data_IF_528257295158
#
_entry.id   IF_528257295158
#
_cell.length_a   1.000
_cell.length_b   1.000
_cell.length_c   1.000
_cell.angle_alpha   90.00
_cell.angle_beta   90.00
_cell.angle_gamma   90.00
#
_symmetry.space_group_name_H-M   'P 1'
#
loop_
_entity.id
_entity.type
_entity.pdbx_description
1 polymer ?
#
# COMPACT_ATOMS: atom_id res chain seq x y z
N UNK A 1 18.04 -25.05 -9.97
CA UNK A 1 16.90 -24.42 -11.40
C UNK A 1 15.48 -25.04 -10.37
N UNK A 2 15.41 -26.45 -10.18
CA UNK A 2 14.19 -27.37 -10.03
C UNK A 2 13.60 -26.33 -8.35
N UNK A 3 14.29 -25.57 -7.86
CA UNK A 3 13.43 -24.79 -6.52
C UNK A 3 12.99 -23.92 -6.45
N UNK A 4 13.81 -22.93 -7.59
CA UNK A 4 13.43 -21.62 -8.00
C UNK A 4 11.81 -21.40 -8.34
N UNK A 5 11.43 -22.50 -9.55
CA UNK A 5 10.39 -22.60 -10.04
C UNK A 5 8.84 -22.95 -8.99
N UNK A 6 9.30 -23.68 -8.28
CA UNK A 6 8.36 -24.03 -6.64
C UNK A 6 8.24 -22.47 -6.29
N UNK A 7 9.22 -22.37 -5.98
CA UNK A 7 9.05 -20.74 -5.19
C UNK A 7 8.52 -19.09 -5.65
N UNK A 8 8.50 -19.53 -7.23
CA UNK A 8 8.14 -18.26 -8.03
C UNK A 8 6.58 -18.85 -8.36
N UNK A 9 6.04 -19.70 -8.42
CA UNK A 9 5.05 -20.59 -8.27
C UNK A 9 3.84 -20.10 -7.48
N UNK A 10 4.79 -20.54 -6.20
CA UNK A 10 4.05 -20.10 -5.41
C UNK A 10 3.36 -18.27 -4.78
N UNK A 11 4.79 -17.94 -4.53
CA UNK A 11 4.47 -16.67 -5.16
C UNK A 11 3.34 -16.11 -6.13
N UNK A 12 3.22 -16.89 -7.01
CA UNK A 12 2.01 -16.10 -8.18
C UNK A 12 0.74 -16.72 -7.72
N UNK A 13 0.63 -18.05 -7.37
CA UNK A 13 -0.47 -18.46 -6.75
C UNK A 13 -0.99 -17.65 -5.83
N UNK A 14 -0.04 -17.36 -4.28
CA UNK A 14 -0.74 -16.44 -3.39
C UNK A 14 -1.50 -14.92 -4.08
N UNK A 15 -0.35 -14.20 -5.10
CA UNK A 15 -0.71 -13.27 -5.34
C UNK A 15 -2.24 -13.64 -6.30
N UNK A 16 -2.65 -14.60 -6.61
CA UNK A 16 -3.69 -14.78 -7.57
C UNK A 16 -4.99 -14.97 -6.33
N UNK A 17 -4.89 -15.67 -5.64
CA UNK A 17 -5.37 -15.52 -4.39
C UNK A 17 -6.33 -14.77 -3.67
N UNK A 18 -5.14 -13.23 -3.61
CA UNK A 18 -5.13 -11.70 -2.97
C UNK A 18 -5.67 -11.02 -3.79
N UNK A 19 -5.33 -11.22 -5.28
CA UNK A 19 -5.88 -10.06 -6.58
C UNK A 19 -7.52 -10.05 -6.47
N UNK A 20 -8.60 -10.84 -5.24
CA UNK A 20 -9.71 -10.61 -5.72
C UNK A 20 -9.95 -9.06 -4.28
N UNK A 21 -9.14 -9.37 -3.76
CA UNK A 21 -9.49 -8.19 -2.17
C UNK A 21 -8.31 -6.94 -3.28
N UNK A 22 -7.79 -6.96 -3.91
CA UNK A 22 -6.95 -5.77 -4.15
C UNK A 22 -8.11 -4.98 -5.39
N UNK A 23 -8.92 -5.86 -5.93
CA UNK A 23 -9.80 -5.02 -7.36
C UNK A 23 -11.23 -4.55 -6.50
N UNK A 24 -11.44 -5.31 -5.75
CA UNK A 24 -12.36 -4.78 -4.74
C UNK A 24 -12.11 -3.80 -3.76
N UNK A 25 -10.63 -3.52 -3.44
CA UNK A 25 -10.47 -2.59 -2.51
C UNK A 25 -9.77 -1.21 -3.73
N UNK A 26 -9.78 -1.42 -5.45
CA UNK A 26 -9.45 -0.42 -6.20
C UNK A 26 -10.54 0.23 -6.57
N UNK A 27 -11.45 -0.86 -6.98
CA UNK A 27 -12.72 -0.09 -6.96
C UNK A 27 -13.41 0.46 -6.37
N UNK A 28 -13.53 0.02 -5.36
CA UNK A 28 -14.28 0.87 -4.05
C UNK A 28 -13.35 2.67 -4.24
N UNK A 29 -11.99 2.73 -3.86
CA UNK A 29 -11.31 3.53 -4.02
C UNK A 29 -11.77 4.72 -5.39
N UNK A 30 -11.81 3.85 -6.44
CA UNK A 30 -12.29 4.71 -7.60
C UNK A 30 -13.78 5.11 -7.96
N UNK A 31 -14.42 4.51 -6.86
CA UNK A 31 -15.82 4.88 -6.88
C UNK A 31 -16.04 5.99 -5.73
N UNK A 32 -15.19 5.75 -4.93
CA UNK A 32 -14.97 7.17 -3.71
C UNK A 32 -14.35 8.23 -4.29
N UNK A 33 -13.31 7.99 -5.10
CA UNK A 33 -12.60 9.26 -5.91
C UNK A 33 -13.59 9.62 -7.02
N UNK A 34 -14.35 8.89 -7.87
CA UNK A 34 -15.19 9.45 -8.17
C UNK A 34 -16.62 10.03 -8.25
N UNK A 35 -17.01 9.83 -6.77
CA UNK A 35 -17.98 10.84 -6.43
C UNK A 35 -17.40 12.14 -5.76
N UNK A 36 -15.88 12.40 -5.50
CA UNK A 36 -15.21 13.56 -5.25
C UNK A 36 -14.86 14.15 -6.19
N UNK A 37 -14.84 13.79 -7.67
CA UNK A 37 -15.04 14.43 -9.05
C UNK A 37 -16.29 14.77 -8.89
N UNK A 38 -17.31 13.92 -9.03
CA UNK A 38 -18.77 14.47 -9.08
C UNK A 38 -19.48 15.40 -8.64
N UNK A 39 -18.68 15.75 -7.02
CA UNK A 39 -19.21 16.61 -6.62
C UNK A 39 -18.55 18.18 -6.64
N UNK A 40 -17.26 17.99 -7.20
CA UNK A 40 -16.06 19.10 -7.68
C UNK A 40 -17.00 19.47 -8.87
N UNK A 41 -17.42 18.84 -10.15
CA UNK A 41 -17.88 19.54 -10.96
C UNK A 41 -19.21 19.73 -10.79
N UNK A 42 -19.91 19.67 -10.14
CA UNK A 42 -21.01 20.12 -9.70
C UNK A 42 -21.22 21.32 -9.02
N UNK A 43 -20.48 21.29 -7.95
CA UNK A 43 -19.91 22.47 -7.00
C UNK A 43 -19.10 23.84 -8.48
N UNK A 44 -18.75 23.47 -9.27
CA UNK A 44 -18.31 24.55 -9.83
C UNK A 44 -16.44 24.67 -9.44
N UNK A 45 -16.20 23.72 -8.54
CA UNK A 45 -15.08 23.97 -7.94
C UNK A 45 -13.67 22.78 -8.33
N UNK A 46 -13.86 22.73 -10.24
CA UNK A 46 -12.84 21.63 -10.60
C UNK A 46 -11.57 22.01 -10.16
N UNK A 47 -11.19 23.09 -10.50
CA UNK A 47 -9.66 23.85 -9.79
C UNK A 47 -9.77 23.60 -8.56
N UNK A 48 -10.05 22.74 -7.48
CA UNK A 48 -10.03 22.43 -6.35
C UNK A 48 -9.76 20.55 -5.96
N UNK A 49 -9.86 20.57 -7.31
CA UNK A 49 -9.96 18.62 -7.28
C UNK A 49 -8.81 18.37 -6.79
N UNK A 50 -7.36 18.90 -7.25
CA UNK A 50 -6.05 18.45 -7.00
C UNK A 50 -5.77 18.79 -6.12
N UNK A 51 -5.72 20.02 -5.80
CA UNK A 51 -5.37 20.35 -3.99
C UNK A 51 -6.14 19.31 -3.15
N UNK A 52 -7.46 19.29 -2.89
CA UNK A 52 -8.48 18.27 -2.24
C UNK A 52 -7.41 17.10 -2.80
N UNK A 53 -7.23 16.45 -3.47
CA UNK A 53 -6.69 15.10 -3.96
C UNK A 53 -5.54 15.07 -2.93
N UNK A 54 -4.94 15.84 -3.11
CA UNK A 54 -3.35 16.38 -2.27
C UNK A 54 -3.71 16.43 -0.46
N UNK A 55 -4.48 16.87 -0.41
CA UNK A 55 -4.88 16.63 1.16
C UNK A 55 -4.93 15.35 1.62
N UNK A 56 -6.16 14.79 0.94
CA UNK A 56 -6.26 13.58 1.27
C UNK A 56 -5.56 12.46 1.16
N UNK A 57 -4.75 12.74 0.03
CA UNK A 57 -2.85 11.56 -0.12
C UNK A 57 -2.02 11.63 1.42
N UNK A 58 -1.88 13.06 1.76
CA UNK A 58 -1.44 13.47 2.88
C UNK A 58 -2.35 12.66 3.95
N UNK A 59 -3.06 12.20 3.99
CA UNK A 59 -3.70 11.65 5.21
C UNK A 59 -3.60 10.12 4.97
N UNK A 60 -4.41 9.40 3.87
CA UNK A 60 -4.06 8.16 3.47
C UNK A 60 -2.92 7.55 3.68
N UNK A 61 -1.92 8.51 2.96
CA UNK A 61 -0.34 7.90 3.04
C UNK A 61 0.23 7.24 4.57
N UNK A 62 0.11 8.14 5.47
CA UNK A 62 0.52 7.86 6.98
C UNK A 62 -0.68 7.07 7.12
N UNK A 63 -1.98 6.89 7.17
CA UNK A 63 -2.13 5.65 7.49
C UNK A 63 -1.99 4.21 6.96
N UNK A 64 -1.52 4.55 5.60
CA UNK A 64 -1.09 3.29 5.23
C UNK A 64 0.03 2.56 5.94
N UNK A 65 0.95 3.78 5.95
CA UNK A 65 2.37 3.40 6.72
C UNK A 65 1.96 3.09 8.08
N UNK A 66 0.77 3.63 8.96
CA UNK A 66 0.64 2.83 10.06
C UNK A 66 0.24 1.48 10.19
N UNK A 67 -0.94 1.14 9.25
CA UNK A 67 -1.28 0.17 8.80
C UNK A 67 -0.11 -1.31 8.61
N UNK A 68 0.24 -0.90 7.50
CA UNK A 68 1.35 -1.63 7.35
C UNK A 68 2.35 -1.91 8.05
N UNK A 69 2.98 -0.98 8.85
CA UNK A 69 3.79 -0.92 10.23
C UNK A 69 2.88 -1.97 11.07
N UNK A 70 2.13 -1.94 11.74
CA UNK A 70 1.75 -2.95 12.33
C UNK A 70 1.34 -4.17 11.74
N UNK A 71 1.08 -4.31 10.71
CA UNK A 71 1.25 -5.91 9.96
C UNK A 71 2.73 -6.52 9.97
N UNK A 72 3.65 -5.31 9.46
CA UNK A 72 4.86 -6.04 9.29
C UNK A 72 5.41 -7.00 10.73
N UNK A 73 5.46 -5.59 11.79
CA UNK A 73 6.09 -5.51 13.33
C UNK A 73 5.29 -7.12 13.91
N UNK A 74 3.80 -6.95 13.78
CA UNK A 74 2.98 -8.01 14.38
C UNK A 74 3.81 -9.47 13.68
N UNK A 75 3.63 -9.34 12.43
CA UNK A 75 4.06 -10.84 11.55
C UNK A 75 5.56 -11.02 12.28
N UNK A 76 6.52 -10.14 12.40
CA UNK A 76 8.01 -10.43 12.98
C UNK A 76 7.90 -10.68 14.26
N UNK A 77 6.98 -10.18 14.81
CA UNK A 77 7.17 -10.81 16.49
C UNK A 77 6.46 -12.13 16.65
N UNK A 78 5.62 -12.41 15.93
CA UNK A 78 4.72 -13.87 15.88
C UNK A 78 6.44 -14.66 15.97
N UNK A 79 7.19 -14.37 14.92
CA UNK A 79 8.02 -15.48 14.76
C UNK A 79 9.29 -15.37 15.20
N UNK A 80 10.06 -14.13 15.59
CA UNK A 80 10.92 -14.01 16.27
C UNK A 80 10.76 -12.61 17.12
N UNK A 81 11.30 -12.90 18.57
CA UNK A 81 10.63 -11.76 19.66
C UNK A 81 12.44 -10.61 19.57
N UNK A 82 12.89 -10.59 18.42
CA UNK A 82 13.69 -9.68 18.46
C UNK A 82 13.31 -8.33 18.72
N UNK A 83 13.09 -8.04 19.85
CA UNK A 83 12.83 -6.12 19.34
C UNK A 83 13.56 -5.34 19.18
N UNK A 84 14.82 -4.77 18.50
CA UNK A 84 15.55 -4.47 17.59
C UNK A 84 15.27 -4.54 16.33
N UNK A 85 14.99 -5.96 15.91
CA UNK A 85 14.94 -6.34 14.44
C UNK A 85 13.67 -5.99 13.99
N UNK A 86 11.94 -6.56 14.86
CA UNK A 86 10.98 -5.94 14.56
C UNK A 86 10.50 -4.20 14.43
N UNK A 87 11.29 -3.72 15.35
CA UNK A 87 11.25 -2.32 15.16
C UNK A 87 12.10 -2.18 13.42
N UNK A 88 13.17 -2.27 13.11
CA UNK A 88 13.99 -1.96 12.16
C UNK A 88 12.75 -2.52 10.88
N UNK A 89 12.13 -3.79 10.87
CA UNK A 89 11.92 -4.29 9.82
C UNK A 89 10.32 -3.78 9.60
N UNK A 90 9.44 -3.14 10.97
CA UNK A 90 8.29 -2.71 10.87
C UNK A 90 8.45 -1.24 10.20
N UNK A 91 9.62 -0.48 11.00
CA UNK A 91 9.51 1.09 10.01
C UNK A 91 10.34 0.62 8.93
N UNK A 92 11.54 0.12 8.14
CA UNK A 92 11.68 0.07 6.95
C UNK A 92 10.98 -0.22 5.92
N UNK A 93 10.48 -1.32 6.41
CA UNK A 93 9.59 -2.42 5.80
C UNK A 93 8.07 -1.60 5.12
N UNK A 94 7.43 -0.70 6.43
CA UNK A 94 6.51 0.16 6.10
C UNK A 94 6.84 1.35 5.28
N UNK A 95 7.19 2.22 5.68
CA UNK A 95 8.39 3.10 5.08
C UNK A 95 8.95 2.93 3.65
N UNK A 96 9.74 1.50 3.60
CA UNK A 96 9.51 2.07 1.46
C UNK A 96 8.89 1.08 1.24
N UNK A 97 8.07 0.23 1.48
CA UNK A 97 7.14 -0.30 0.88
C UNK A 97 5.84 0.22 0.27
N UNK A 98 5.49 1.35 1.00
CA UNK A 98 4.17 2.32 1.46
C UNK A 98 4.55 3.46 -0.19
N UNK A 99 6.27 4.10 0.70
CA UNK A 99 6.42 4.82 -0.72
C UNK A 99 6.19 4.05 -1.84
N UNK A 100 6.55 3.45 -2.54
CA UNK A 100 7.22 2.82 -3.40
C UNK A 100 5.61 2.14 -4.35
N UNK A 101 4.47 1.75 -3.63
CA UNK A 101 2.93 2.07 -3.72
C UNK A 101 2.63 2.61 -3.88
N UNK A 102 2.55 3.93 -3.37
CA UNK A 102 1.55 4.95 -3.26
C UNK A 102 2.34 5.96 -4.08
N UNK A 103 3.88 6.10 -4.39
CA UNK A 103 4.32 7.26 -5.19
C UNK A 103 4.99 6.57 -6.59
N UNK A 104 5.51 5.90 -6.03
CA UNK A 104 6.51 5.47 -7.34
C UNK A 104 6.05 4.89 -8.67
N UNK A 105 5.00 3.78 -7.77
CA UNK A 105 3.95 3.23 -9.25
C UNK A 105 3.16 4.19 -9.82
N UNK A 106 2.15 4.98 -8.68
CA UNK A 106 1.61 5.95 -9.04
C UNK A 106 2.25 6.82 -10.67
N UNK A 107 3.39 7.57 -10.09
CA UNK A 107 3.99 8.32 -11.06
C UNK A 107 4.32 7.53 -11.91
N UNK A 108 5.27 6.88 -12.18
CA UNK A 108 5.48 6.01 -13.31
C UNK A 108 4.48 5.54 -14.39
N UNK A 109 2.90 4.96 -13.94
CA UNK A 109 1.62 4.83 -14.53
C UNK A 109 1.51 6.39 -14.79
N UNK A 110 1.07 6.92 -14.55
CA UNK A 110 0.49 8.60 -14.65
C UNK A 110 1.19 8.92 -16.19
N UNK A 111 2.72 9.01 -16.41
CA UNK A 111 3.87 8.79 -17.50
C UNK A 111 3.51 8.14 -18.38
N UNK A 112 3.27 6.68 -17.81
CA UNK A 112 2.76 5.80 -18.99
C UNK A 112 1.30 6.12 -19.88
N UNK A 113 0.17 6.46 -18.62
CA UNK A 113 -1.15 6.77 -19.25
C UNK A 113 -0.70 8.64 -20.31
N UNK A 114 0.36 8.55 -20.15
CA UNK A 114 0.93 10.36 -21.24
C UNK A 114 0.42 11.65 -20.45
N UNK A 115 0.04 11.53 -18.99
CA UNK A 115 -0.20 12.46 -18.20
C UNK A 115 1.70 13.19 -18.27
N UNK A 116 1.56 14.76 -17.85
CA UNK A 116 2.90 15.11 -17.06
C UNK A 116 3.03 15.61 -15.55
N UNK A 117 3.59 13.97 -14.74
CA UNK A 117 3.51 14.21 -14.02
C UNK A 117 4.68 14.44 -13.03
N UNK A 118 4.16 15.28 -11.38
CA UNK A 118 5.45 15.76 -10.79
C UNK A 118 5.98 15.05 -10.18
N UNK A 119 7.03 14.60 -9.55
CA UNK A 119 7.42 13.71 -8.61
C UNK A 119 7.07 14.29 -6.91
N UNK A 120 6.57 13.74 -5.96
CA UNK A 120 6.42 14.05 -4.73
C UNK A 120 6.69 13.09 -4.05
N UNK A 121 7.49 13.10 -3.31
CA UNK A 121 7.60 11.68 -2.39
C UNK A 121 7.52 11.96 -0.86
N UNK A 122 6.31 11.54 -0.07
CA UNK A 122 5.86 11.90 1.07
C UNK A 122 7.04 12.17 2.23
N UNK A 123 7.94 10.73 2.29
CA UNK A 123 8.97 10.58 3.10
C UNK A 123 10.13 11.51 3.25
N UNK A 124 10.52 12.33 1.90
CA UNK A 124 10.90 13.13 2.24
C UNK A 124 10.97 14.71 2.29
N UNK A 125 9.40 15.01 1.81
CA UNK A 125 8.61 16.34 1.88
C UNK A 125 8.14 16.43 3.02
N UNK A 126 7.56 15.22 3.68
CA UNK A 126 6.69 15.25 5.02
C UNK A 126 6.96 14.15 6.07
N UNK A 127 8.31 14.07 5.97
CA UNK A 127 8.88 12.87 7.26
C UNK A 127 8.36 13.19 8.61
N UNK A 128 7.64 14.22 8.93
CA UNK A 128 7.00 14.74 10.44
C UNK A 128 5.69 13.77 10.41
N UNK A 129 5.04 13.68 8.98
CA UNK A 129 3.66 12.94 9.29
C UNK A 129 4.00 11.44 9.37
N UNK A 130 4.95 11.10 8.14
CA UNK A 130 5.33 9.83 8.05
C UNK A 130 5.97 8.59 8.95
N UNK A 131 7.15 9.32 9.16
CA UNK A 131 7.71 8.83 11.00
C UNK A 131 7.09 8.37 12.47
N UNK A 132 6.54 9.54 12.41
CA UNK A 132 5.72 9.39 13.86
C UNK A 132 4.10 8.10 13.63
N UNK A 133 3.49 7.99 12.46
CA UNK A 133 2.77 7.19 11.86
C UNK A 133 3.31 5.49 12.05
N UNK A 134 4.02 5.74 11.16
CA UNK A 134 5.29 4.36 11.11
C UNK A 134 5.66 3.88 13.01
N UNK A 135 6.30 4.94 13.81
CA UNK A 135 6.70 4.38 15.30
C UNK A 135 5.44 3.97 15.73
N UNK A 136 4.22 4.86 15.25
CA UNK A 136 2.60 4.44 16.85
C UNK A 136 2.68 3.02 15.75
N UNK A 137 2.10 2.65 14.22
CA UNK A 137 2.05 1.57 13.67
C UNK A 137 2.95 0.49 14.37
N UNK A 138 4.12 0.26 14.88
CA UNK A 138 5.56 -0.11 15.39
C UNK A 138 4.84 -0.76 16.60
N UNK A 139 4.50 0.33 17.80
CA UNK A 139 4.67 0.14 19.31
C UNK A 139 2.96 -0.68 19.28
N UNK A 140 1.94 -0.64 18.38
CA UNK A 140 0.58 -1.13 18.18
C UNK A 140 0.85 -2.42 17.57
N UNK A 141 2.21 -2.55 16.28
CA UNK A 141 2.27 -3.98 15.87
C UNK A 141 2.71 -5.18 17.44
N UNK A 142 3.86 -4.57 18.27
CA UNK A 142 3.62 -5.51 19.16
C UNK A 142 2.52 -5.73 20.13
N UNK A 143 1.58 -4.95 20.71
CA UNK A 143 0.33 -5.23 21.52
C UNK A 143 -0.20 -6.11 20.75
N UNK A 144 -0.61 -5.77 19.02
CA UNK A 144 -1.46 -6.96 18.54
C UNK A 144 -0.87 -8.13 17.91
N UNK A 145 0.49 -8.12 17.99
CA UNK A 145 0.99 -9.45 17.91
C UNK A 145 1.39 -10.75 18.72
N UNK A 146 0.96 -9.98 20.14
CA UNK A 146 0.48 -10.88 21.05
C UNK A 146 -0.92 -11.05 21.23
N UNK A 147 -2.04 -10.89 20.91
CA UNK A 147 -3.28 -10.34 21.36
C UNK A 147 -4.53 -11.28 20.35
N UNK A 148 -3.52 -11.36 18.84
CA UNK A 148 -4.55 -11.83 17.95
C UNK A 148 -4.05 -13.06 17.32
N UNK A 149 -5.10 -14.26 16.76
CA UNK A 149 -4.57 -14.75 16.34
C UNK A 149 -3.92 -14.87 14.41
N UNK A 150 -4.74 -14.19 13.70
CA UNK A 150 -4.83 -13.35 12.60
C UNK A 150 -4.63 -12.20 12.88
N UNK A 151 -3.60 -11.39 12.76
CA UNK A 151 -3.87 -9.65 12.97
C UNK A 151 -3.67 -9.19 11.30
N UNK A 152 -3.04 -10.47 10.35
CA UNK A 152 -2.41 -9.92 9.43
C UNK A 152 -3.75 -9.62 8.20
N UNK A 153 -4.39 -10.96 8.13
CA UNK A 153 -5.54 -10.91 6.96
C UNK A 153 -6.46 -9.38 6.96
N UNK A 154 -6.92 -8.69 8.20
CA UNK A 154 -7.57 -7.91 8.58
C UNK A 154 -6.72 -6.48 8.25
N UNK A 155 -5.93 -6.36 8.87
CA UNK A 155 -4.86 -5.48 8.72
C UNK A 155 -4.58 -5.41 7.33
N UNK A 156 -4.17 -6.65 6.60
CA UNK A 156 -4.12 -7.00 4.90
C UNK A 156 -4.98 -6.21 4.71
N UNK A 157 -5.75 -6.73 4.46
CA UNK A 157 -7.46 -5.69 3.68
C UNK A 157 -7.67 -4.56 3.75
N UNK A 158 -7.29 -4.00 5.04
CA UNK A 158 -7.41 -2.54 5.52
C UNK A 158 -6.25 -1.90 4.47
N UNK A 159 -5.33 -1.89 4.63
CA UNK A 159 -4.19 -1.52 4.34
C UNK A 159 -4.22 -1.15 2.69
N UNK A 160 -4.48 -2.80 1.96
CA UNK A 160 -4.65 -2.87 0.65
C UNK A 160 -5.47 -1.80 -0.11
N UNK A 161 -6.66 -1.42 0.76
CA UNK A 161 -7.63 -0.62 0.19
C UNK A 161 -7.06 0.79 0.46
N UNK A 162 -6.64 1.08 1.93
CA UNK A 162 -6.01 2.75 1.45
C UNK A 162 -4.93 3.08 0.83
N UNK A 163 -3.93 1.97 0.40
CA UNK A 163 -3.04 2.26 -0.69
C UNK A 163 -3.90 2.45 -1.75
N UNK A 164 -4.49 1.87 -1.96
CA UNK A 164 -4.91 1.92 -3.20
C UNK A 164 -5.96 3.03 -3.92
N UNK A 165 -6.68 4.03 -2.29
CA UNK A 165 -7.15 5.15 -2.51
C UNK A 165 -5.65 6.15 -2.44
N UNK A 166 -5.15 5.95 -1.61
CA UNK A 166 -3.47 6.89 -1.46
C UNK A 166 -3.27 6.94 -3.28
N UNK A 167 -2.67 5.80 -3.72
CA UNK A 167 -1.83 5.82 -5.43
C UNK A 167 -3.30 6.60 -6.41
N UNK A 168 -4.64 6.39 -6.31
CA UNK A 168 -5.48 7.11 -7.00
C UNK A 168 -5.69 8.31 -6.82
N UNK A 169 -5.44 9.10 -5.44
CA UNK A 169 -5.26 10.55 -4.98
C UNK A 169 -4.28 10.80 -5.72
N UNK A 170 -3.22 10.47 -5.35
CA UNK A 170 -1.50 10.38 -6.33
C UNK A 170 -1.52 11.04 -7.47
N UNK A 171 -2.11 9.94 -8.52
CA UNK A 171 -2.41 10.29 -9.81
C UNK A 171 -3.06 11.61 -10.13
N UNK A 172 -3.96 11.69 -9.14
CA UNK A 172 -5.00 12.68 -9.46
C UNK A 172 -4.31 14.04 -9.16
N UNK A 173 -3.47 13.90 -7.81
CA UNK A 173 -2.94 15.35 -7.39
C UNK A 173 -1.76 15.80 -8.50
N UNK A 174 -1.13 15.28 -8.75
CA UNK A 174 0.37 15.23 -9.58
C UNK A 174 0.07 15.30 -10.45
N UNK A 175 -0.74 14.96 -11.49
CA UNK A 175 -0.94 15.31 -12.97
C UNK A 175 -2.09 14.67 -13.85
N UNK A 176 -2.63 13.65 -13.09
CA UNK A 176 -3.47 12.97 -14.48
C UNK A 176 -5.04 13.83 -14.12
N UNK A 177 -4.79 15.11 -14.80
CA UNK A 177 -6.28 15.40 -14.71
C UNK A 177 -7.43 14.79 -15.13
N UNK A 178 -7.54 14.44 -16.57
CA UNK A 178 -8.37 13.75 -16.96
C UNK A 178 -8.45 11.99 -16.95
N UNK A 179 -8.32 12.05 -15.58
CA UNK A 179 -8.18 10.52 -15.55
C UNK A 179 -9.64 9.55 -15.35
N UNK A 180 -10.62 9.85 -15.60
CA UNK A 180 -11.87 9.52 -16.09
C UNK A 180 -11.68 9.29 -17.20
N UNK A 181 -11.33 9.42 -18.05
CA UNK A 181 -11.00 8.93 -19.58
C UNK A 181 -9.73 7.89 -19.63
N UNK A 182 -9.13 7.75 -18.98
CA UNK A 182 -8.03 6.71 -18.54
C UNK A 182 -8.66 5.31 -17.54
N UNK A 183 -10.19 5.73 -17.49
CA UNK A 183 -10.46 5.08 -16.00
C UNK A 183 -9.54 3.34 -16.20
N UNK A 184 -9.66 2.55 -17.02
CA UNK A 184 -9.31 1.27 -17.40
C UNK A 184 -8.10 1.07 -17.27
N UNK A 185 -6.95 2.19 -17.62
CA UNK A 185 -5.31 2.32 -17.19
C UNK A 185 -5.38 2.71 -15.96
N UNK A 186 -5.98 3.26 -15.48
CA UNK A 186 -6.26 3.82 -13.46
C UNK A 186 -6.46 2.38 -13.32
N UNK A 187 -7.53 1.73 -13.26
CA UNK A 187 -7.97 0.43 -12.78
C UNK A 187 -6.44 -0.60 -12.65
N UNK A 188 -6.18 -1.06 -14.31
CA UNK A 188 -4.96 -1.84 -13.90
C UNK A 188 -3.42 -1.53 -13.50
N UNK A 189 -3.41 0.20 -13.53
CA UNK A 189 -2.08 0.29 -13.14
C UNK A 189 -2.31 0.52 -11.42
N UNK A 190 -3.71 1.08 -11.33
CA UNK A 190 -3.54 0.65 -9.07
C UNK A 190 -3.33 -0.72 -8.52
N UNK A 191 -3.99 -1.48 -9.31
CA UNK A 191 -3.78 -3.04 -8.62
C UNK A 191 -2.22 -3.50 -9.15
N UNK A 192 -1.86 -2.99 -10.53
CA UNK A 192 -0.39 -3.32 -9.96
C UNK A 192 -0.20 -2.65 -9.26
N UNK A 193 0.07 -1.57 -9.30
CA UNK A 193 1.02 -0.45 -8.02
C UNK A 193 0.46 -1.28 -6.42
N UNK A 194 -0.60 -1.37 -6.31
CA UNK A 194 -0.90 -1.92 -4.52
C UNK A 194 0.09 -3.52 -4.72
N UNK A 195 -0.35 -4.52 -5.82
CA UNK A 195 -0.31 -5.85 -5.72
C UNK A 195 0.72 -6.16 -5.45
N UNK A 196 2.16 -5.43 -6.43
CA UNK A 196 3.12 -5.93 -6.38
C UNK A 196 4.27 -5.40 -5.40
N UNK A 197 3.94 -3.88 -4.79
CA UNK A 197 5.04 -4.00 -3.79
C UNK A 197 4.23 -4.22 -2.45
N UNK A 198 3.12 -3.94 -2.03
CA UNK A 198 2.15 -4.22 -0.91
C UNK A 198 2.23 -5.89 -0.32
N UNK A 199 1.76 -6.76 -1.84
CA UNK A 199 1.68 -8.13 -1.25
C UNK A 199 2.91 -8.71 -1.40
N UNK A 200 3.72 -7.99 -2.37
CA UNK A 200 5.24 -8.86 -2.38
C UNK A 200 5.91 -9.04 -0.71
N UNK A 201 5.59 -7.72 -0.08
CA UNK A 201 6.26 -7.62 1.09
C UNK A 201 5.34 -8.04 1.79
N UNK A 202 4.41 -8.68 2.19
CA UNK A 202 3.69 -9.14 2.85
C UNK A 202 3.88 -11.02 2.88
N UNK A 203 3.95 -11.17 1.79
CA UNK A 203 4.74 -12.66 1.82
C UNK A 203 5.95 -12.75 1.17
N UNK A 204 6.84 -12.12 1.07
CA UNK A 204 8.27 -12.71 0.96
C UNK A 204 8.91 -12.15 2.67
N UNK A 205 8.50 -11.30 2.83
CA UNK A 205 9.32 -10.68 4.32
C UNK A 205 9.93 -12.00 5.28
N UNK A 206 8.14 -12.38 5.33
CA UNK A 206 7.84 -13.64 6.32
C UNK A 206 8.60 -14.96 6.18
N UNK A 207 8.83 -14.73 4.87
CA UNK A 207 8.91 -16.42 4.27
C UNK A 207 11.00 -16.52 4.26
N UNK A 208 11.58 -14.87 3.74
CA UNK A 208 12.64 -15.03 4.18
C UNK A 208 13.31 -14.41 5.52
N UNK A 209 12.75 -14.22 6.41
CA UNK A 209 13.22 -13.89 7.65
C UNK A 209 12.71 -15.19 8.77
N UNK A 210 12.33 -15.92 8.63
CA UNK A 210 12.06 -16.79 9.33
C UNK A 210 12.96 -17.88 9.12
N UNK A 211 13.84 -18.16 10.05
CA UNK A 211 15.19 -19.52 10.04
C UNK A 211 14.52 -20.84 10.00
N UNK A 212 13.06 -20.57 10.38
CA UNK A 212 12.39 -22.26 10.26
C UNK A 212 12.28 -22.80 9.23
N UNK A 213 13.12 -23.99 8.79
CA UNK A 213 12.53 -24.68 7.45
C UNK A 213 10.93 -24.96 7.18
N UNK A 214 10.35 -24.04 7.27
CA UNK A 214 8.98 -24.52 6.95
C UNK A 214 8.81 -25.66 6.05
N UNK A 215 8.94 -26.88 6.68
CA UNK A 215 8.03 -28.09 5.81
C UNK A 215 6.49 -27.67 6.06
N UNK A 216 6.00 -28.07 5.22
CA UNK A 216 4.46 -27.88 5.03
C UNK A 216 4.09 -28.75 6.31
N UNK A 217 3.07 -28.11 6.73
CA UNK A 217 1.84 -28.45 7.65
C UNK A 217 0.50 -27.46 7.99
N UNK A 218 -0.53 -27.25 7.48
CA UNK A 218 -1.40 -26.34 8.16
C UNK A 218 -1.94 -25.08 7.19
#
# INVERSE_FOLDING_TARGET
>A
MKQVNSKAKYILLELINHLPFSIFGVVTGMIMVGLLTFIAIVSGGEGLLNHASEELFHVFHPVHVLLSAVATTAMYWKHERSWIKAIIVGMLGSILICGLSDTIFPFLGGILLGAQMHIHICVFEHYQLVVPFAILGVIVGFTIGNALERPTEYSHSMHVFVSSAASILYLISYGLDSWVHSLGGVLILTILAVMIPCCLSDIVFPLTCTHKKCGCEC
#
